data_IF_022735127875
#
_entry.id   IF_022735127875
#
_cell.length_a   1.000
_cell.length_b   1.000
_cell.length_c   1.000
_cell.angle_alpha   90.00
_cell.angle_beta   90.00
_cell.angle_gamma   90.00
#
_symmetry.space_group_name_H-M   'P 1'
#
loop_
_entity.id
_entity.type
_entity.pdbx_description
1 polymer ?
#
# COMPACT_ATOMS: atom_id res chain seq x y z
N UNK A 1 -1.89 20.52 24.09
CA UNK A 1 -1.64 20.47 22.69
C UNK A 1 -2.22 19.14 22.07
N UNK A 2 -2.94 19.77 20.21
CA UNK A 2 -3.27 18.79 20.06
C UNK A 2 -2.41 17.87 19.08
N UNK A 3 -2.52 17.00 18.20
CA UNK A 3 -2.16 16.10 17.44
C UNK A 3 -1.81 17.05 16.46
N UNK A 4 -0.29 16.44 15.57
CA UNK A 4 0.33 17.36 14.45
C UNK A 4 0.57 17.08 13.15
N UNK A 5 -0.55 15.28 13.66
CA UNK A 5 -1.01 14.34 12.22
C UNK A 5 -2.28 14.03 12.50
N UNK A 6 -2.76 13.61 11.86
CA UNK A 6 -4.61 12.57 12.07
C UNK A 6 -4.53 12.00 10.71
N UNK A 7 -5.34 10.98 10.58
CA UNK A 7 -5.94 10.36 9.29
C UNK A 7 -7.37 10.53 9.57
N UNK A 8 -8.24 10.65 8.47
CA UNK A 8 -9.43 10.73 7.83
C UNK A 8 -10.26 9.52 9.23
N UNK A 9 -10.87 9.68 8.89
CA UNK A 9 -11.92 8.59 9.82
C UNK A 9 -11.46 8.13 11.73
N UNK A 10 -10.34 8.48 11.86
CA UNK A 10 -9.71 8.15 13.34
C UNK A 10 -10.31 8.74 14.33
N UNK A 11 -10.20 7.82 15.68
CA UNK A 11 -10.80 8.11 17.18
C UNK A 11 -9.68 9.19 17.62
N UNK A 12 -10.30 9.99 17.93
CA UNK A 12 -8.90 10.98 18.64
C UNK A 12 -8.50 10.48 19.99
N UNK A 13 -6.95 10.37 20.05
CA UNK A 13 -7.18 10.49 21.67
C UNK A 13 -7.70 11.31 23.33
N UNK A 14 -8.11 10.52 23.73
CA UNK A 14 -8.52 11.31 25.35
C UNK A 14 -7.17 11.57 25.83
N UNK A 15 -6.74 11.59 25.23
CA UNK A 15 -5.26 12.52 26.18
C UNK A 15 -5.35 13.95 25.12
N UNK A 16 -6.09 13.93 24.28
CA UNK A 16 -6.81 15.50 24.09
C UNK A 16 -7.24 16.54 25.39
N UNK A 17 -6.64 17.56 25.66
CA UNK A 17 -7.51 18.32 26.57
C UNK A 17 -7.71 19.51 26.25
N UNK A 18 -8.82 20.25 26.76
CA UNK A 18 -9.14 21.29 26.48
C UNK A 18 -9.10 22.52 27.57
N UNK A 19 -8.67 23.51 28.06
CA UNK A 19 -8.58 24.09 29.05
C UNK A 19 -9.27 25.63 29.09
N UNK A 20 -10.54 25.76 29.50
CA UNK A 20 -11.65 26.92 29.73
C UNK A 20 -10.97 28.05 31.36
N UNK A 21 -11.43 29.66 31.01
CA UNK A 21 -11.43 30.42 32.16
C UNK A 21 -12.45 31.11 31.60
N UNK A 22 -13.71 31.23 33.04
CA UNK A 22 -14.39 32.10 33.53
C UNK A 22 -13.55 32.92 33.87
N UNK A 23 -12.96 34.25 32.74
CA UNK A 23 -12.60 35.65 33.21
C UNK A 23 -13.53 36.93 33.34
N UNK A 24 -13.93 36.88 35.02
CA UNK A 24 -14.49 38.27 35.14
C UNK A 24 -14.64 39.46 34.55
N UNK A 25 -14.01 39.65 33.76
CA UNK A 25 -13.54 40.72 33.32
C UNK A 25 -13.50 42.23 34.35
N UNK A 26 -13.36 41.79 35.79
CA UNK A 26 -13.60 43.11 36.49
C UNK A 26 -14.42 42.26 37.94
N UNK A 27 -14.92 43.55 38.92
CA UNK A 27 -15.19 42.90 40.51
C UNK A 27 -16.04 42.08 40.98
N UNK A 28 -17.10 41.30 39.55
CA UNK A 28 -18.07 40.51 39.85
C UNK A 28 -17.82 39.29 39.54
N UNK A 29 -17.76 38.22 40.69
CA UNK A 29 -17.40 37.18 40.30
C UNK A 29 -18.21 35.68 39.81
N UNK A 30 -19.29 35.78 38.83
CA UNK A 30 -20.30 35.01 38.69
C UNK A 30 -19.61 33.32 38.61
N UNK A 31 -20.63 32.69 38.30
CA UNK A 31 -20.22 31.40 37.79
C UNK A 31 -21.19 31.35 36.58
N UNK A 32 -20.04 30.99 35.44
CA UNK A 32 -20.45 30.78 34.36
C UNK A 32 -21.93 29.96 33.97
N UNK A 33 -22.43 29.06 34.74
CA UNK A 33 -23.67 28.07 34.26
C UNK A 33 -23.19 27.03 33.40
N UNK A 34 -23.86 25.77 33.15
CA UNK A 34 -23.40 25.26 32.21
C UNK A 34 -23.36 25.30 30.82
N UNK A 35 -22.54 24.56 29.96
CA UNK A 35 -22.34 25.01 28.47
C UNK A 35 -21.93 24.18 27.68
N UNK A 36 -22.02 24.03 26.81
CA UNK A 36 -21.50 23.04 25.42
C UNK A 36 -20.20 23.85 24.98
N UNK A 37 -19.58 23.00 24.35
CA UNK A 37 -18.30 22.79 23.68
C UNK A 37 -18.03 21.97 22.76
N UNK A 38 -17.20 22.25 21.68
CA UNK A 38 -17.39 21.52 20.70
C UNK A 38 -15.68 21.93 19.67
N UNK A 39 -15.01 20.83 19.20
CA UNK A 39 -13.92 20.97 18.55
C UNK A 39 -13.73 21.22 16.69
N UNK A 40 -13.11 21.71 16.46
CA UNK A 40 -13.11 21.76 14.79
C UNK A 40 -11.84 21.78 14.31
N UNK A 41 -11.92 21.70 13.10
CA UNK A 41 -10.84 21.30 12.36
C UNK A 41 -11.01 22.45 10.95
N UNK A 42 -10.34 23.40 10.88
CA UNK A 42 -10.55 24.73 9.82
C UNK A 42 -9.08 24.86 9.07
N UNK A 43 -9.19 25.03 7.84
CA UNK A 43 -8.43 25.27 6.64
C UNK A 43 -7.95 26.41 6.73
N UNK A 44 -8.05 27.15 7.53
CA UNK A 44 -7.38 28.90 7.77
C UNK A 44 -7.54 28.94 9.64
N UNK A 45 -7.03 30.06 9.95
CA UNK A 45 -6.06 30.22 11.25
C UNK A 45 -7.57 30.80 12.02
N UNK A 46 -8.77 30.38 11.70
CA UNK A 46 -10.23 31.57 12.10
C UNK A 46 -10.96 30.18 12.66
N UNK A 47 -11.29 29.89 13.71
CA UNK A 47 -12.45 29.24 14.32
C UNK A 47 -13.25 29.34 14.15
N UNK A 48 -14.66 28.80 13.15
CA UNK A 48 -16.14 29.19 13.46
C UNK A 48 -16.62 28.10 13.21
N UNK A 49 -17.82 28.32 13.56
CA UNK A 49 -18.79 26.96 13.41
C UNK A 49 -19.65 26.78 12.42
N UNK A 50 -18.79 27.27 11.25
CA UNK A 50 -19.13 26.85 9.73
C UNK A 50 -17.83 25.85 9.29
N UNK A 51 -16.59 25.87 10.24
CA UNK A 51 -15.87 25.18 9.79
C UNK A 51 -16.34 23.22 10.10
N UNK A 52 -15.01 22.70 10.20
CA UNK A 52 -15.46 21.06 9.93
C UNK A 52 -15.56 20.22 11.60
N UNK A 53 -16.66 20.39 12.30
CA UNK A 53 -16.74 20.11 13.46
C UNK A 53 -16.01 18.61 13.58
N UNK A 54 -15.46 18.23 14.76
CA UNK A 54 -14.78 16.97 15.30
C UNK A 54 -15.47 15.90 16.33
N UNK A 55 -16.52 15.15 15.64
CA UNK A 55 -16.81 14.60 17.09
C UNK A 55 -18.21 15.44 16.68
N UNK A 56 -18.66 15.27 18.16
CA UNK A 56 -20.12 16.04 19.06
C UNK A 56 -19.48 16.41 20.34
N UNK A 57 -20.80 17.48 20.53
CA UNK A 57 -20.89 18.47 21.60
C UNK A 57 -20.47 18.08 22.40
N UNK A 58 -19.57 18.56 23.99
CA UNK A 58 -19.28 17.86 24.63
C UNK A 58 -19.87 19.46 26.14
N UNK A 59 -21.13 18.45 27.09
CA UNK A 59 -20.98 19.45 28.24
C UNK A 59 -20.24 19.93 28.74
N UNK A 60 -20.35 20.45 29.68
CA UNK A 60 -19.91 20.97 31.06
C UNK A 60 -20.71 21.59 31.54
N UNK A 61 -20.20 21.51 33.03
CA UNK A 61 -20.71 22.14 34.33
C UNK A 61 -19.98 23.45 34.14
N UNK A 62 -20.82 24.76 35.17
CA UNK A 62 -20.41 25.46 35.18
C UNK A 62 -18.92 25.87 35.66
N UNK A 63 -17.78 26.91 35.70
CA UNK A 63 -17.00 27.23 36.17
C UNK A 63 -16.90 28.41 37.13
N UNK A 64 -16.13 28.70 38.28
CA UNK A 64 -16.72 29.99 38.92
C UNK A 64 -15.98 30.98 38.28
N UNK A 65 -16.31 32.24 38.69
CA UNK A 65 -15.52 33.23 38.19
C UNK A 65 -13.99 32.97 38.49
N UNK A 66 -13.10 33.55 37.54
CA UNK A 66 -11.29 33.52 37.74
C UNK A 66 -11.01 32.35 37.91
N UNK A 67 -12.10 31.56 37.39
CA UNK A 67 -11.02 29.63 37.27
C UNK A 67 -11.00 29.51 36.30
N UNK A 68 -10.19 28.58 36.48
CA UNK A 68 -10.09 27.78 34.75
C UNK A 68 -10.49 26.19 35.32
N UNK A 69 -10.80 25.46 34.11
CA UNK A 69 -11.60 24.30 33.90
C UNK A 69 -11.51 23.33 33.06
N UNK A 70 -11.03 22.23 32.87
CA UNK A 70 -10.48 21.24 31.85
C UNK A 70 -11.11 20.39 31.51
N UNK A 71 -11.11 19.84 30.70
CA UNK A 71 -11.83 18.53 30.02
C UNK A 71 -11.25 18.33 29.02
N UNK A 72 -11.57 16.44 29.05
CA UNK A 72 -10.66 15.69 28.21
C UNK A 72 -11.77 15.27 27.15
N UNK A 73 -11.01 15.03 25.59
CA UNK A 73 -12.21 14.78 24.50
C UNK A 73 -12.41 13.39 25.02
N UNK A 74 -13.77 12.72 24.66
CA UNK A 74 -14.69 11.86 24.97
C UNK A 74 -13.52 10.87 23.75
N UNK A 75 -13.15 9.35 23.66
CA UNK A 75 -12.23 8.73 22.87
C UNK A 75 -13.47 8.40 21.70
N UNK A 76 -14.61 8.62 21.59
CA UNK A 76 -15.84 8.54 20.68
C UNK A 76 -15.72 9.21 19.91
N UNK A 77 -15.06 10.76 19.64
CA UNK A 77 -14.71 11.84 18.78
C UNK A 77 -13.59 11.11 17.91
N UNK A 78 -14.02 11.78 16.72
CA UNK A 78 -13.52 10.80 15.53
C UNK A 78 -13.32 11.76 14.38
N UNK A 79 -12.12 11.56 13.77
CA UNK A 79 -12.06 13.11 12.81
C UNK A 79 -12.94 12.61 11.38
N UNK A 80 -13.50 13.31 10.81
CA UNK A 80 -14.73 13.30 9.95
C UNK A 80 -14.50 12.38 8.63
N UNK A 81 -14.94 11.12 8.24
CA UNK A 81 -14.27 10.14 6.70
C UNK A 81 -14.39 10.96 5.51
N UNK A 82 -15.30 12.33 5.63
CA UNK A 82 -15.23 12.99 4.70
C UNK A 82 -14.52 14.04 4.47
N UNK A 83 -13.67 14.47 5.20
CA UNK A 83 -12.37 15.49 5.48
C UNK A 83 -12.05 15.22 4.19
N UNK A 84 -11.14 15.97 3.50
CA UNK A 84 -10.28 16.09 2.40
C UNK A 84 -8.64 16.02 3.02
N UNK A 85 -7.88 15.33 2.65
CA UNK A 85 -6.46 15.22 3.14
C UNK A 85 -5.77 16.75 2.61
N UNK A 86 -5.12 16.69 3.55
CA UNK A 86 -4.63 18.14 3.94
C UNK A 86 -4.15 19.34 5.25
N UNK A 87 -3.74 20.29 5.20
CA UNK A 87 -3.77 20.87 6.17
C UNK A 87 -4.61 21.94 7.21
N UNK A 88 -4.64 21.78 7.81
CA UNK A 88 -5.77 21.72 8.87
C UNK A 88 -5.39 22.71 10.22
N UNK A 89 -6.23 24.11 10.37
CA UNK A 89 -5.88 24.17 12.17
C UNK A 89 -7.04 23.77 12.87
N UNK A 90 -6.34 23.00 14.44
CA UNK A 90 -7.24 22.45 15.45
C UNK A 90 -7.65 23.82 16.06
N UNK A 91 -8.91 23.56 16.37
CA UNK A 91 -9.35 24.73 17.48
C UNK A 91 -11.04 24.31 18.38
N UNK A 92 -11.35 25.11 19.02
CA UNK A 92 -12.78 24.62 19.60
C UNK A 92 -13.27 26.06 20.28
N UNK A 93 -14.31 25.94 19.73
CA UNK A 93 -15.38 26.86 20.55
C UNK A 93 -16.22 26.47 21.39
N UNK A 94 -16.38 27.22 22.61
CA UNK A 94 -17.00 27.38 23.90
C UNK A 94 -18.21 27.80 23.71
N UNK A 95 -19.62 27.57 24.64
CA UNK A 95 -20.57 28.09 24.48
C UNK A 95 -21.47 28.26 23.25
N UNK A 96 -21.47 27.03 22.50
CA UNK A 96 -21.80 26.94 20.59
C UNK A 96 -23.35 27.34 20.65
N UNK A 97 -23.95 27.00 21.92
CA UNK A 97 -25.42 27.29 21.62
C UNK A 97 -25.76 28.55 22.55
N UNK A 98 -24.84 29.71 22.68
CA UNK A 98 -24.77 31.20 23.53
C UNK A 98 -26.18 30.42 24.48
N UNK A 99 -25.77 29.67 25.28
CA UNK A 99 -26.60 29.44 26.43
C UNK A 99 -26.36 30.62 27.68
N UNK A 100 -24.90 30.87 27.71
CA UNK A 100 -24.52 31.63 28.69
C UNK A 100 -24.17 33.04 28.45
N UNK A 101 -25.05 33.91 28.84
CA UNK A 101 -24.77 35.18 28.61
C UNK A 101 -23.45 36.10 29.01
N UNK A 102 -22.13 36.22 28.47
CA UNK A 102 -21.22 36.66 28.82
C UNK A 102 -21.13 38.48 28.60
N UNK A 103 -19.58 38.75 29.46
CA UNK A 103 -19.88 40.19 28.69
C UNK A 103 -18.92 40.46 27.16
N UNK A 104 -18.38 39.50 27.20
CA UNK A 104 -17.66 39.50 25.42
C UNK A 104 -17.85 38.00 24.89
N UNK A 105 -18.96 38.15 24.09
CA UNK A 105 -19.85 36.31 23.04
C UNK A 105 -18.49 36.65 21.93
N UNK A 106 -17.21 37.38 22.01
CA UNK A 106 -16.49 37.32 20.51
C UNK A 106 -14.89 36.33 20.94
N UNK A 107 -15.15 36.16 22.29
CA UNK A 107 -13.68 35.36 22.52
C UNK A 107 -13.92 33.55 23.02
N UNK A 108 -15.14 33.60 22.43
CA UNK A 108 -15.15 31.62 22.62
C UNK A 108 -14.72 30.77 21.59
N UNK A 109 -13.73 31.80 20.72
CA UNK A 109 -13.29 30.61 20.00
C UNK A 109 -11.43 30.59 20.46
N UNK A 110 -10.96 29.59 20.06
CA UNK A 110 -9.71 29.20 20.46
C UNK A 110 -9.07 28.77 19.57
N UNK A 111 -8.16 28.77 18.67
CA UNK A 111 -7.02 28.28 17.65
C UNK A 111 -6.14 27.84 18.18
N UNK A 112 -5.43 26.29 17.45
CA UNK A 112 -4.46 25.63 18.41
C UNK A 112 -3.06 25.65 17.07
N UNK A 113 -2.90 24.24 17.14
CA UNK A 113 -1.50 24.25 16.13
C UNK A 113 -2.14 23.93 15.25
N UNK A 114 -1.36 23.65 13.75
CA UNK A 114 -1.41 22.97 12.54
C UNK A 114 -1.34 21.41 12.61
N UNK A 115 -2.16 20.80 12.19
CA UNK A 115 -2.31 19.23 11.89
C UNK A 115 -2.61 19.21 9.89
N UNK A 116 -1.49 18.38 9.59
CA UNK A 116 -1.57 17.35 8.42
C UNK A 116 -2.82 15.87 8.68
N UNK A 117 -4.08 15.99 7.68
CA UNK A 117 -4.73 14.89 7.88
C UNK A 117 -4.68 14.50 6.24
N UNK A 118 -4.26 13.29 7.27
CA UNK A 118 -3.88 12.13 5.86
C UNK A 118 -4.98 11.36 5.06
N UNK A 119 -5.27 10.73 4.34
CA UNK A 119 -6.16 10.21 3.64
C UNK A 119 -6.15 8.24 4.38
N UNK A 120 -7.57 7.57 4.65
CA UNK A 120 -7.36 6.25 5.34
C UNK A 120 -6.63 4.86 3.70
N UNK A 121 -5.84 4.92 3.36
CA UNK A 121 -5.12 4.41 2.56
C UNK A 121 -4.42 3.22 2.64
N UNK A 122 -4.60 2.30 1.95
CA UNK A 122 -3.32 1.12 1.66
C UNK A 122 -1.87 1.73 1.11
N UNK A 123 -0.97 1.07 1.05
CA UNK A 123 0.11 1.70 0.05
C UNK A 123 1.11 -0.20 0.06
N UNK A 124 0.50 -0.17 -1.26
CA UNK A 124 1.45 -1.73 -1.74
C UNK A 124 2.65 -1.37 -2.33
N UNK A 125 3.84 -2.22 -1.45
CA UNK A 125 5.05 -2.01 -1.61
C UNK A 125 5.40 -3.15 -2.10
N UNK A 126 5.94 -3.53 -3.84
CA UNK A 126 6.99 -4.96 -4.13
C UNK A 126 8.14 -4.65 -3.24
N UNK A 127 8.38 -5.20 -2.50
CA UNK A 127 9.70 -5.28 -1.82
C UNK A 127 10.87 -6.01 -2.74
N UNK A 128 10.62 -7.17 -2.91
CA UNK A 128 11.50 -8.18 -3.44
C UNK A 128 10.35 -9.29 -4.56
N UNK A 129 11.25 -9.75 -5.02
CA UNK A 129 11.06 -10.90 -5.77
C UNK A 129 12.59 -11.52 -6.25
N UNK A 130 12.57 -12.88 -6.64
CA UNK A 130 14.10 -13.34 -7.30
C UNK A 130 13.41 -14.81 -7.09
N UNK A 131 14.69 -15.73 -7.56
CA UNK A 131 14.95 -17.06 -7.30
C UNK A 131 16.09 -17.90 -7.58
N UNK A 132 16.29 -19.00 -6.80
CA UNK A 132 17.57 -19.27 -6.60
C UNK A 132 18.44 -20.20 -7.82
N UNK A 133 17.51 -20.35 -8.71
CA UNK A 133 18.12 -20.87 -10.08
C UNK A 133 19.08 -19.50 -10.91
N UNK A 134 20.21 -19.88 -10.89
CA UNK A 134 21.40 -19.25 -12.37
C UNK A 134 20.60 -19.45 -13.87
N UNK A 135 20.16 -20.64 -13.81
CA UNK A 135 19.54 -21.06 -15.36
C UNK A 135 18.69 -21.73 -15.53
N UNK A 136 17.79 -22.16 -16.34
CA UNK A 136 16.51 -23.35 -16.46
C UNK A 136 16.70 -23.25 -17.67
N UNK A 137 15.75 -24.46 -18.37
CA UNK A 137 15.32 -24.92 -19.56
C UNK A 137 13.99 -23.82 -19.98
N UNK A 138 13.50 -23.74 -21.05
CA UNK A 138 12.33 -23.22 -21.25
C UNK A 138 11.20 -24.88 -21.35
N UNK A 139 10.30 -24.25 -20.49
CA UNK A 139 9.29 -25.16 -20.21
C UNK A 139 9.25 -25.91 -18.96
N UNK A 140 10.69 -25.71 -18.27
CA UNK A 140 11.38 -26.33 -16.94
C UNK A 140 10.50 -25.13 -16.03
N UNK A 141 10.37 -25.65 -14.96
CA UNK A 141 9.80 -24.69 -13.72
C UNK A 141 10.78 -24.63 -12.63
N UNK A 142 11.19 -23.21 -12.15
CA UNK A 142 11.37 -22.29 -11.23
C UNK A 142 10.83 -22.15 -9.99
N UNK A 143 11.46 -22.28 -8.66
CA UNK A 143 11.14 -22.16 -7.67
C UNK A 143 11.25 -20.23 -7.24
N UNK A 144 9.92 -19.60 -7.15
CA UNK A 144 9.76 -18.07 -6.89
C UNK A 144 9.73 -18.20 -5.10
N UNK A 145 10.47 -17.22 -5.29
CA UNK A 145 10.55 -16.55 -3.56
C UNK A 145 9.59 -14.62 -3.98
N UNK A 146 8.55 -13.98 -2.89
CA UNK A 146 8.59 -12.81 -3.46
C UNK A 146 7.98 -12.20 -1.81
N UNK A 147 8.08 -10.71 -1.70
CA UNK A 147 7.47 -10.15 -0.26
C UNK A 147 6.64 -9.07 -1.08
N UNK A 148 5.22 -8.70 -0.73
CA UNK A 148 4.83 -7.53 -0.95
C UNK A 148 4.11 -6.70 0.70
N UNK A 149 4.59 -5.77 0.72
CA UNK A 149 4.52 -5.10 1.79
C UNK A 149 3.29 -4.13 1.54
N UNK A 150 2.55 -3.44 3.00
CA UNK A 150 1.69 -2.91 2.71
C UNK A 150 2.17 -1.34 3.83
N UNK A 151 2.43 -0.20 3.17
CA UNK A 151 3.41 0.47 3.89
C UNK A 151 2.15 1.88 4.46
N UNK A 152 1.00 1.76 4.11
CA UNK A 152 -0.21 2.45 4.27
C UNK A 152 -0.80 1.90 5.31
N UNK A 153 -1.91 3.06 5.79
CA UNK A 153 -2.47 3.24 7.17
C UNK A 153 -3.93 2.04 7.13
N UNK A 154 -4.28 2.16 6.21
CA UNK A 154 -5.69 1.04 5.87
C UNK A 154 -5.39 -0.61 5.23
N UNK A 155 -6.24 -1.34 5.19
CA UNK A 155 -5.88 -2.69 4.63
C UNK A 155 -6.18 -2.70 3.06
N UNK A 156 -4.90 -3.44 2.53
CA UNK A 156 -5.10 -3.66 0.78
C UNK A 156 -6.78 -3.93 0.18
N UNK A 157 -7.33 -4.91 0.96
CA UNK A 157 -8.17 -5.30 0.27
C UNK A 157 -7.72 -6.77 -1.04
N UNK A 158 -8.46 -7.68 -1.53
CA UNK A 158 -7.85 -8.35 -2.07
C UNK A 158 -7.60 -7.99 -3.41
N UNK A 159 -5.77 -8.20 -4.10
CA UNK A 159 -5.38 -7.53 -5.50
C UNK A 159 -4.80 -9.21 -6.34
N UNK A 160 -4.11 -8.51 -7.59
CA UNK A 160 -3.40 -9.83 -7.76
C UNK A 160 -1.63 -9.59 -8.37
N UNK A 161 -1.30 -10.16 -8.01
CA UNK A 161 0.35 -9.88 -8.50
C UNK A 161 0.70 -10.56 -9.64
N UNK A 162 1.45 -9.93 -10.68
CA UNK A 162 1.58 -10.62 -12.19
C UNK A 162 3.87 -11.06 -11.80
N UNK A 163 4.08 -11.94 -12.68
CA UNK A 163 5.27 -12.48 -12.86
C UNK A 163 5.45 -12.50 -14.02
N UNK A 164 7.04 -11.33 -14.60
CA UNK A 164 7.65 -10.90 -15.91
C UNK A 164 9.24 -11.70 -15.72
N UNK A 165 9.27 -11.91 -17.39
CA UNK A 165 10.93 -11.94 -17.36
C UNK A 165 11.09 -11.02 -18.35
N UNK A 166 12.10 -10.32 -17.71
CA UNK A 166 12.34 -8.80 -18.88
C UNK A 166 14.43 -9.34 -19.51
N UNK A 167 14.74 -8.86 -20.58
CA UNK A 167 15.64 -8.35 -21.29
C UNK A 167 16.71 -7.16 -20.72
N UNK A 168 15.59 -6.16 -19.65
CA UNK A 168 16.62 -5.60 -18.77
C UNK A 168 15.72 -5.55 -17.48
N UNK A 169 16.29 -4.11 -16.50
CA UNK A 169 15.92 -4.20 -15.42
C UNK A 169 14.49 -3.54 -14.84
N UNK A 170 13.99 -2.67 -15.91
CA UNK A 170 12.59 -2.11 -15.97
C UNK A 170 11.91 -2.72 -15.94
N UNK A 171 10.65 -3.61 -15.40
CA UNK A 171 9.41 -4.18 -16.04
C UNK A 171 8.54 -3.61 -15.95
N UNK A 172 7.93 -4.17 -17.03
CA UNK A 172 6.27 -3.32 -17.56
C UNK A 172 5.59 -4.72 -18.44
N UNK A 173 4.08 -4.55 -18.25
CA UNK A 173 3.39 -4.87 -18.97
C UNK A 173 3.85 -5.42 -20.45
N UNK A 174 4.59 -4.99 -21.17
CA UNK A 174 5.31 -5.08 -22.15
C UNK A 174 5.80 -6.63 -22.36
N UNK A 175 6.57 -6.98 -21.02
CA UNK A 175 7.72 -7.96 -20.91
C UNK A 175 7.01 -9.47 -21.39
N UNK A 176 7.56 -10.45 -20.85
CA UNK A 176 7.18 -11.84 -20.93
C UNK A 176 6.59 -11.83 -20.15
N UNK A 177 5.12 -12.12 -19.85
CA UNK A 177 4.28 -12.76 -18.72
C UNK A 177 4.58 -13.59 -18.42
N UNK A 178 4.80 -14.14 -17.02
CA UNK A 178 5.87 -15.96 -17.00
C UNK A 178 3.72 -16.46 -16.15
N UNK A 179 3.32 -16.03 -14.89
CA UNK A 179 2.01 -16.09 -14.14
C UNK A 179 1.65 -15.09 -13.55
N UNK A 180 0.69 -15.33 -13.00
CA UNK A 180 -0.81 -14.44 -11.93
C UNK A 180 -0.98 -15.27 -10.82
N UNK A 181 -0.77 -14.54 -9.52
CA UNK A 181 -1.00 -14.70 -8.32
C UNK A 181 -2.10 -13.81 -7.44
N UNK A 182 -2.75 -14.29 -6.68
CA UNK A 182 -4.03 -13.65 -5.95
C UNK A 182 -3.16 -13.26 -4.53
N UNK A 183 -3.41 -11.76 -3.68
CA UNK A 183 -3.46 -11.75 -2.46
C UNK A 183 -4.81 -11.45 -2.26
N UNK A 184 -5.06 -11.58 -0.74
CA UNK A 184 -6.77 -11.56 0.10
C UNK A 184 -6.70 -10.71 0.60
N UNK A 185 -5.68 -9.96 1.28
CA UNK A 185 -5.67 -8.72 1.80
C UNK A 185 -3.98 -8.87 2.96
N UNK A 186 -3.42 -7.53 2.63
CA UNK A 186 -2.30 -7.19 3.82
C UNK A 186 -2.89 -6.05 5.03
N UNK A 187 -2.81 -6.33 6.26
CA UNK A 187 -3.29 -5.36 7.21
C UNK A 187 -2.11 -4.27 7.27
N UNK A 188 -2.86 -2.57 8.05
CA UNK A 188 -1.89 -2.07 7.85
C UNK A 188 -0.44 -1.99 8.41
N UNK A 189 0.41 -1.63 7.67
CA UNK A 189 1.90 -1.89 8.34
C UNK A 189 2.69 -2.97 8.50
N UNK A 190 1.95 -3.86 7.43
CA UNK A 190 2.52 -5.41 7.62
C UNK A 190 2.57 -6.02 5.88
N UNK A 191 2.95 -7.46 5.72
CA UNK A 191 3.80 -8.19 4.53
C UNK A 191 2.91 -9.66 4.29
N UNK A 192 2.70 -9.85 3.02
CA UNK A 192 2.71 -10.47 2.58
C UNK A 192 3.98 -11.79 1.97
N UNK A 193 4.84 -12.48 1.98
CA UNK A 193 5.90 -13.20 1.63
C UNK A 193 5.27 -14.55 1.53
N UNK A 194 6.47 -15.52 0.19
CA UNK A 194 6.49 -16.62 -0.43
C UNK A 194 7.65 -17.26 -0.63
N UNK A 195 8.29 -18.37 -0.82
CA UNK A 195 9.27 -18.96 -1.62
C UNK A 195 8.94 -19.91 -1.92
N UNK A 196 8.00 -20.64 -2.09
CA UNK A 196 7.60 -22.14 -2.80
C UNK A 196 6.38 -21.81 -3.74
N UNK A 197 6.76 -20.69 -4.59
CA UNK A 197 5.90 -20.95 -5.57
C UNK A 197 6.63 -21.34 -7.29
N UNK A 198 6.35 -22.46 -7.63
CA UNK A 198 6.65 -23.26 -8.45
C UNK A 198 6.05 -23.20 -9.91
N UNK A 199 6.14 -22.06 -11.38
CA UNK A 199 6.26 -21.23 -12.13
C UNK A 199 7.20 -21.73 -13.08
N UNK A 200 5.88 -21.90 -14.58
CA UNK A 200 6.93 -22.94 -15.37
C UNK A 200 7.52 -21.58 -16.66
N UNK A 201 8.67 -21.92 -17.08
CA UNK A 201 9.21 -20.52 -18.08
C UNK A 201 8.69 -20.97 -18.90
N UNK A 202 7.97 -20.07 -20.18
CA UNK A 202 6.89 -19.66 -21.25
C UNK A 202 8.33 -20.61 -22.16
N UNK A 203 7.78 -21.11 -22.77
CA UNK A 203 8.42 -21.94 -24.07
C UNK A 203 7.84 -20.71 -25.46
N UNK A 204 9.16 -20.66 -26.27
CA UNK A 204 9.02 -19.82 -27.53
C UNK A 204 9.53 -18.27 -27.27
N UNK A 205 9.94 -18.42 -26.44
CA UNK A 205 11.14 -16.95 -26.03
C UNK A 205 12.48 -17.32 -26.37
N UNK A 206 13.34 -15.96 -26.72
CA UNK A 206 14.37 -16.35 -26.80
C UNK A 206 15.78 -16.90 -25.86
N UNK A 207 16.26 -17.88 -26.17
CA UNK A 207 17.56 -18.30 -25.07
C UNK A 207 18.49 -16.56 -24.52
N UNK A 208 18.64 -16.97 -23.44
CA UNK A 208 19.49 -16.04 -22.86
C UNK A 208 19.23 -15.32 -21.20
N UNK A 209 19.32 -14.54 -21.20
CA UNK A 209 19.68 -13.70 -19.92
C UNK A 209 18.31 -12.40 -19.20
N UNK A 210 17.52 -12.92 -18.65
CA UNK A 210 16.53 -12.29 -18.35
C UNK A 210 16.44 -11.73 -16.78
N UNK A 211 16.15 -10.82 -16.39
CA UNK A 211 15.51 -10.04 -15.15
C UNK A 211 13.93 -10.81 -14.84
N UNK A 212 13.93 -11.49 -13.57
CA UNK A 212 13.32 -11.86 -12.88
C UNK A 212 12.03 -11.05 -12.58
N UNK A 213 11.16 -10.28 -12.78
CA UNK A 213 10.59 -9.19 -12.23
C UNK A 213 9.04 -9.27 -11.30
N UNK A 214 8.09 -8.44 -10.91
CA UNK A 214 6.90 -8.64 -10.22
C UNK A 214 6.05 -7.12 -10.33
N UNK A 215 4.79 -7.37 -10.89
CA UNK A 215 3.91 -5.84 -10.45
C UNK A 215 3.36 -6.48 -9.75
N UNK A 216 2.89 -5.66 -8.25
CA UNK A 216 2.03 -5.62 -7.32
C UNK A 216 0.91 -4.89 -8.12
N UNK A 217 -0.90 -5.47 -7.54
CA UNK A 217 -1.53 -4.79 -8.23
C UNK A 217 -1.97 -4.60 -9.52
N UNK A 218 -1.63 -5.57 -10.11
CA UNK A 218 -0.86 -5.76 -11.95
C UNK A 218 -2.31 -4.86 -12.66
N UNK A 219 -3.56 -5.02 -11.78
CA UNK A 219 -5.09 -4.62 -12.26
C UNK A 219 -5.48 -3.28 -11.50
N UNK A 220 -4.62 -2.79 -10.72
CA UNK A 220 -4.81 -1.05 -10.76
C UNK A 220 -6.30 -1.59 -9.82
N UNK A 221 -7.17 -2.34 -8.74
CA UNK A 221 -7.96 -2.62 -8.05
C UNK A 221 -7.77 -2.25 -6.92
N UNK A 222 -6.90 -1.49 -6.35
CA UNK A 222 -6.65 -1.04 -5.10
C UNK A 222 -6.72 0.52 -5.46
N UNK A 223 -6.56 1.07 -4.56
CA UNK A 223 -6.30 2.63 -4.62
C UNK A 223 -6.00 3.13 -3.74
N UNK A 224 -3.87 3.40 -3.46
CA UNK A 224 -3.09 3.60 -2.98
C UNK A 224 -2.44 5.14 -2.55
N UNK A 225 -1.61 4.90 -1.66
CA UNK A 225 -1.32 6.46 -1.37
C UNK A 225 0.03 6.49 -2.24
N UNK A 226 0.44 5.97 -3.06
CA UNK A 226 1.69 5.72 -3.89
C UNK A 226 1.43 4.90 -5.17
N UNK A 227 1.08 4.99 -6.18
CA UNK A 227 0.75 3.73 -7.25
C UNK A 227 1.98 3.45 -7.82
N UNK A 228 3.50 3.97 -7.62
CA UNK A 228 4.63 4.10 -8.29
C UNK A 228 5.57 3.07 -8.05
N UNK A 229 5.74 2.54 -6.90
CA UNK A 229 6.10 1.65 -6.21
C UNK A 229 5.75 0.08 -6.11
N UNK A 230 4.82 0.03 -7.16
CA UNK A 230 4.43 -1.19 -6.90
C UNK A 230 5.30 -2.34 -7.97
N UNK A 231 6.18 -2.01 -8.30
CA UNK A 231 7.19 -2.97 -9.47
C UNK A 231 8.44 -3.22 -8.75
N UNK A 232 8.93 -4.61 -9.13
CA UNK A 232 10.21 -4.85 -8.23
C UNK A 232 11.07 -5.55 -9.39
N UNK A 233 12.17 -5.79 -9.76
CA UNK A 233 12.79 -6.55 -10.16
C UNK A 233 14.03 -7.54 -9.24
N UNK A 234 14.50 -8.58 -9.54
CA UNK A 234 15.24 -9.30 -9.10
C UNK A 234 17.07 -8.63 -9.35
N UNK A 235 17.69 -8.76 -8.55
CA UNK A 235 18.52 -8.11 -8.56
C UNK A 235 19.74 -8.85 -9.69
N UNK A 236 19.94 -9.86 -9.68
CA UNK A 236 20.01 -11.37 -10.80
C UNK A 236 19.42 -11.32 -11.70
N UNK A 237 20.62 -12.11 -12.90
CA UNK A 237 19.52 -12.51 -14.05
C UNK A 237 19.69 -14.13 -14.12
N UNK A 238 18.64 -14.61 -14.44
CA UNK A 238 18.39 -16.46 -14.73
C UNK A 238 18.69 -16.03 -16.26
N UNK A 239 19.54 -17.47 -16.29
CA UNK A 239 19.86 -17.66 -18.27
C UNK A 239 18.47 -19.03 -18.28
N UNK A 240 18.14 -18.16 -19.70
CA UNK A 240 16.89 -19.38 -20.38
C UNK A 240 17.55 -19.82 -21.34
N UNK A 241 17.83 -21.22 -21.19
CA UNK A 241 18.56 -22.20 -22.57
C UNK A 241 17.35 -22.13 -23.08
N UNK A 242 18.02 -22.83 -24.47
CA UNK A 242 17.01 -23.70 -25.62
C UNK A 242 16.83 -25.23 -24.99
N UNK A 243 15.30 -25.61 -25.41
CA UNK A 243 15.65 -27.38 -25.29
C UNK A 243 16.19 -27.91 -26.42
N UNK A 244 16.64 -29.49 -25.93
CA UNK A 244 17.07 -30.28 -27.06
C UNK A 244 16.18 -29.64 -28.23
N UNK A 245 17.48 -29.91 -29.83
CA UNK A 245 16.44 -29.99 -30.50
C UNK A 245 17.26 -31.02 -31.58
N UNK A 246 16.86 -32.28 -31.88
CA UNK A 246 17.14 -32.97 -32.62
C UNK A 246 17.07 -33.11 -34.23
N UNK A 247 17.90 -32.96 -34.79
CA UNK A 247 17.81 -32.65 -36.36
C UNK A 247 18.76 -34.07 -37.04
N UNK A 248 18.16 -34.75 -37.94
CA UNK A 248 18.54 -35.59 -38.57
C UNK A 248 19.56 -34.99 -39.54
N UNK A 249 20.87 -35.41 -40.18
CA UNK A 249 21.70 -34.35 -40.63
C UNK A 249 22.34 -35.17 -42.08
N UNK A 250 22.54 -37.01 -41.24
CA UNK A 250 22.92 -37.92 -42.56
C UNK A 250 21.76 -38.81 -42.52
N UNK A 251 21.63 -39.96 -43.30
CA UNK A 251 20.90 -40.75 -43.57
C UNK A 251 21.79 -41.12 -45.12
N UNK A 252 22.15 -42.51 -45.03
CA UNK A 252 23.00 -43.61 -45.90
C UNK A 252 22.70 -44.59 -45.93
N UNK A 253 22.81 -45.39 -47.27
CA UNK A 253 22.68 -47.23 -47.07
C UNK A 253 22.89 -47.37 -48.30
N UNK A 254 23.16 -48.44 -48.78
CA UNK A 254 23.43 -49.12 -50.42
C UNK A 254 22.18 -48.59 -51.36
N UNK A 255 22.48 -48.60 -52.58
CA UNK A 255 21.74 -48.36 -53.64
C UNK A 255 20.95 -49.90 -54.03
N UNK A 256 21.53 -50.73 -53.80
CA UNK A 256 20.82 -52.16 -53.76
C UNK A 256 20.98 -53.04 -52.55
N UNK A 257 20.01 -54.16 -52.83
CA UNK A 257 20.55 -55.33 -51.70
C UNK A 257 19.31 -56.79 -52.17
N UNK A 258 19.92 -57.58 -51.97
CA UNK A 258 19.14 -58.48 -52.11
C UNK A 258 18.07 -59.15 -50.50
N UNK A 259 17.24 -60.04 -50.85
CA UNK A 259 16.56 -60.35 -49.84
C UNK A 259 16.97 -61.34 -49.10
N UNK A 260 17.09 -60.91 -47.99
CA UNK A 260 17.93 -61.70 -46.66
C UNK A 260 19.18 -61.44 -46.49
N UNK A 261 19.82 -60.08 -47.27
CA UNK A 261 20.89 -59.19 -46.85
C UNK A 261 20.81 -58.48 -45.68
N UNK A 262 21.49 -58.81 -45.18
CA UNK A 262 22.20 -57.61 -44.16
C UNK A 262 23.09 -56.09 -44.87
N UNK A 263 22.47 -55.35 -44.33
CA UNK A 263 22.86 -53.98 -45.23
C UNK A 263 23.38 -53.36 -44.04
N UNK A 264 24.13 -52.06 -44.27
CA UNK A 264 24.83 -51.13 -43.41
C UNK A 264 24.12 -50.04 -43.71
N UNK A 265 23.29 -49.27 -42.64
CA UNK A 265 22.93 -47.99 -42.68
C UNK A 265 23.55 -47.05 -41.61
N UNK A 266 24.14 -45.85 -42.85
CA UNK A 266 24.84 -45.04 -41.89
C UNK A 266 23.60 -43.48 -41.45
N UNK A 267 23.84 -43.23 -40.76
CA UNK A 267 22.65 -42.81 -39.29
C UNK A 267 23.50 -41.22 -38.86
N UNK A 268 23.09 -40.08 -39.12
CA UNK A 268 23.48 -38.47 -37.76
C UNK A 268 22.43 -38.02 -37.37
N UNK A 269 22.12 -38.03 -36.01
CA UNK A 269 21.42 -36.99 -35.52
C UNK A 269 22.28 -35.84 -34.69
N UNK A 270 22.19 -35.12 -35.02
CA UNK A 270 22.79 -33.89 -34.07
C UNK A 270 21.58 -32.96 -33.51
N UNK A 271 22.01 -32.36 -32.03
CA UNK A 271 21.12 -31.70 -31.31
C UNK A 271 21.82 -30.55 -31.76
N UNK A 272 20.95 -28.89 -31.62
CA UNK A 272 21.18 -27.72 -32.39
C UNK A 272 20.62 -26.88 -31.09
N UNK A 273 19.76 -27.59 -30.00
CA UNK A 273 19.28 -27.08 -28.95
C UNK A 273 20.46 -27.01 -27.90
N UNK A 274 20.46 -26.10 -27.03
CA UNK A 274 21.39 -25.84 -25.67
C UNK A 274 21.35 -27.17 -24.29
N UNK A 275 19.92 -27.41 -24.04
CA UNK A 275 19.65 -28.75 -23.32
C UNK A 275 20.23 -30.05 -24.18
N UNK A 276 20.58 -30.61 -22.73
CA UNK A 276 20.93 -31.97 -23.32
C UNK A 276 19.87 -33.13 -23.76
N UNK A 277 20.10 -34.33 -24.47
CA UNK A 277 18.82 -35.08 -25.14
C UNK A 277 18.38 -36.21 -23.96
N UNK A 278 18.68 -36.25 -22.76
CA UNK A 278 18.74 -36.76 -21.46
C UNK A 278 18.14 -38.13 -21.68
N UNK A 279 18.36 -38.93 -20.71
CA UNK A 279 18.08 -40.34 -20.45
C UNK A 279 17.12 -40.79 -19.52
#
# INVERSE_FOLDING_TARGET
NAPTTGVVGDYLDSSISVTFENDPGGSYIASSGSFDWAMYLSTDSTITSSDTQVGYDQSRSSINGGSTGTDSLSSSNRIPSTLNPGNYYWGFIVDIDDDVSESDENNNAYVCNQVYIEDELPDIYADSVGTSSSSVVMGDTITVSYRIENLGNDYTGSFYWELYLSTDSTITTNDIFVDEFSVTSISAGSYKSGNQYSVSIPTGINPGYYYLGMIADSRSSVTELDESNNVVADTGRIDIEEMADLVPTTFSGPSSAMSGDQVGIDWRIDNEGDDSTGW
#
